data_IF_572966989958
#
_entry.id   IF_572966989958
#
_cell.length_a   1.000
_cell.length_b   1.000
_cell.length_c   1.000
_cell.angle_alpha   90.00
_cell.angle_beta   90.00
_cell.angle_gamma   90.00
#
_symmetry.space_group_name_H-M   'P 1'
#
loop_
_entity.id
_entity.type
_entity.pdbx_description
1 polymer ?
#
# COMPACT_ATOMS: atom_id res chain seq x y z
N UNK A 1 11.47 -16.34 0.17
CA UNK A 1 10.83 -15.32 1.12
C UNK A 1 11.82 -15.07 2.48
N UNK A 2 12.54 -14.32 2.81
CA UNK A 2 13.34 -14.01 3.93
C UNK A 2 12.45 -13.72 5.06
N UNK A 3 12.96 -14.05 6.39
CA UNK A 3 11.81 -13.03 7.72
C UNK A 3 13.48 -12.35 8.00
N UNK A 4 12.93 -11.42 8.91
CA UNK A 4 13.96 -10.70 9.76
C UNK A 4 13.82 -10.87 10.90
N UNK A 5 15.16 -11.43 11.23
CA UNK A 5 15.16 -11.92 12.83
C UNK A 5 15.30 -10.83 13.73
N UNK A 6 15.92 -9.90 13.36
CA UNK A 6 15.74 -8.44 14.18
C UNK A 6 16.49 -7.78 13.28
N UNK A 7 17.12 -6.65 14.20
CA UNK A 7 18.17 -5.71 13.96
C UNK A 7 19.37 -5.75 14.92
N UNK A 8 20.63 -5.76 14.08
CA UNK A 8 21.80 -5.81 14.59
C UNK A 8 22.26 -4.53 14.22
N UNK A 9 23.25 -3.93 14.98
CA UNK A 9 24.64 -2.60 15.36
C UNK A 9 25.38 -3.12 14.57
N UNK A 10 25.61 -2.04 13.27
CA UNK A 10 26.95 -2.22 12.68
C UNK A 10 27.54 -0.81 12.66
N UNK A 11 28.69 -0.85 13.47
CA UNK A 11 29.19 0.41 13.64
C UNK A 11 28.20 1.24 14.48
N UNK A 12 28.21 2.82 13.36
CA UNK A 12 27.26 3.70 14.08
C UNK A 12 26.14 3.55 13.66
N UNK A 13 25.62 2.16 12.82
CA UNK A 13 24.05 2.10 12.22
C UNK A 13 23.67 1.06 12.52
N UNK A 14 22.31 0.74 11.82
CA UNK A 14 21.46 -0.52 11.74
C UNK A 14 21.56 -1.04 10.47
N UNK A 15 21.78 -3.00 10.77
CA UNK A 15 21.54 -3.56 9.69
C UNK A 15 20.68 -4.78 9.90
N UNK A 16 19.62 -4.74 9.27
CA UNK A 16 18.76 -6.06 9.46
C UNK A 16 19.07 -7.44 9.23
N UNK A 17 18.69 -8.17 10.47
CA UNK A 17 19.43 -9.68 9.94
C UNK A 17 18.08 -10.66 9.26
N UNK A 18 18.40 -11.15 8.19
CA UNK A 18 17.90 -11.75 7.36
C UNK A 18 18.08 -12.91 7.14
N UNK A 19 17.11 -13.93 7.49
CA UNK A 19 16.87 -15.48 7.36
C UNK A 19 16.39 -16.26 6.48
N UNK A 20 16.85 -16.74 5.63
CA UNK A 20 16.49 -17.37 4.55
C UNK A 20 15.68 -18.84 4.34
N UNK A 21 15.51 -19.61 3.35
CA UNK A 21 14.94 -20.42 3.67
C UNK A 21 15.59 -21.84 3.89
N UNK A 22 17.35 -21.47 3.56
CA UNK A 22 17.91 -22.42 4.07
C UNK A 22 18.56 -22.08 5.35
N UNK A 23 17.97 -21.44 6.26
CA UNK A 23 18.03 -21.11 7.56
C UNK A 23 19.27 -20.51 7.80
N UNK A 24 19.83 -19.75 6.35
CA UNK A 24 21.65 -18.80 6.78
C UNK A 24 20.61 -17.39 6.97
N UNK A 25 21.73 -17.16 7.78
CA UNK A 25 21.28 -15.55 8.40
C UNK A 25 22.07 -14.72 7.30
N UNK A 26 21.75 -13.40 7.27
CA UNK A 26 22.48 -12.46 6.00
C UNK A 26 22.00 -11.15 6.60
N UNK A 27 23.14 -9.98 6.58
CA UNK A 27 22.60 -8.65 6.91
C UNK A 27 22.58 -7.82 5.68
N UNK A 28 21.53 -6.77 6.24
CA UNK A 28 21.13 -5.89 4.82
C UNK A 28 21.08 -5.14 5.08
N UNK A 29 21.46 -3.59 4.59
CA UNK A 29 20.77 -2.47 4.98
C UNK A 29 19.44 -2.25 4.55
N UNK A 30 18.53 -1.34 5.54
CA UNK A 30 16.88 -1.45 5.62
C UNK A 30 16.66 -0.71 4.21
N UNK A 31 16.92 -0.12 3.24
CA UNK A 31 16.05 -0.60 1.21
C UNK A 31 15.98 -2.27 1.53
N UNK A 32 16.45 -3.00 1.84
CA UNK A 32 16.28 -3.96 1.58
C UNK A 32 14.97 -4.76 2.76
N UNK A 33 14.45 -3.92 3.26
CA UNK A 33 13.06 -3.88 4.10
C UNK A 33 12.00 -4.42 3.20
N UNK A 34 12.00 -3.60 1.66
CA UNK A 34 10.97 -3.56 1.00
C UNK A 34 11.28 -4.99 -0.35
N UNK A 35 12.26 -5.77 -0.25
CA UNK A 35 12.54 -6.84 -0.70
C UNK A 35 12.03 -8.29 0.44
N UNK A 36 12.19 -7.98 1.43
CA UNK A 36 12.00 -9.02 2.76
C UNK A 36 10.36 -8.82 2.54
N UNK A 37 9.86 -8.14 2.51
CA UNK A 37 8.41 -7.95 2.46
C UNK A 37 7.66 -8.92 1.03
N UNK A 38 8.34 -9.12 0.40
CA UNK A 38 7.87 -9.25 -1.24
C UNK A 38 7.71 -10.07 -1.92
N UNK A 39 7.42 -11.73 -1.33
CA UNK A 39 7.71 -12.94 -2.14
C UNK A 39 6.53 -13.75 -1.67
N UNK A 40 4.90 -13.35 -1.26
CA UNK A 40 3.97 -13.94 -0.80
C UNK A 40 2.86 -13.94 -1.01
N UNK A 41 1.78 -14.62 -1.69
CA UNK A 41 0.66 -14.17 -1.62
C UNK A 41 0.31 -12.58 -2.73
N UNK A 42 -0.79 -12.54 -3.60
CA UNK A 42 -1.52 -11.99 -4.19
C UNK A 42 -3.11 -11.27 -3.43
N UNK A 43 -3.15 -11.69 -3.02
CA UNK A 43 -4.76 -11.42 -1.98
C UNK A 43 -4.44 -10.03 -1.37
N UNK A 44 -5.46 -9.42 -1.57
CA UNK A 44 -5.37 -7.72 -1.41
C UNK A 44 -6.42 -7.92 -0.41
N UNK A 45 -6.56 -7.25 1.24
CA UNK A 45 -7.75 -7.49 1.76
C UNK A 45 -7.51 -5.86 2.00
N UNK A 46 -8.62 -5.38 2.23
CA UNK A 46 -9.11 -3.82 1.91
C UNK A 46 -9.42 -2.90 3.83
N UNK A 47 -9.02 -1.96 3.80
CA UNK A 47 -9.08 -1.02 4.94
C UNK A 47 -9.77 0.00 4.61
N UNK A 48 -10.99 0.14 5.13
CA UNK A 48 -11.73 0.88 5.26
C UNK A 48 -12.31 1.93 6.17
N UNK A 49 -11.50 3.07 6.74
CA UNK A 49 -11.55 3.54 8.43
C UNK A 49 -11.36 2.65 9.25
N UNK A 50 -10.08 1.46 8.95
CA UNK A 50 -9.75 0.92 10.34
C UNK A 50 -9.22 1.51 11.03
N UNK A 51 -9.32 0.65 12.86
CA UNK A 51 -9.04 2.14 13.95
C UNK A 51 -7.57 1.11 13.96
N UNK A 52 -6.22 1.44 14.03
CA UNK A 52 -5.01 0.79 14.12
C UNK A 52 -5.48 0.65 16.06
N UNK A 53 -6.16 1.64 16.63
CA UNK A 53 -5.87 1.21 18.09
C UNK A 53 -6.27 -0.09 18.59
N UNK A 54 -7.23 -1.21 18.30
CA UNK A 54 -7.31 -2.48 18.40
C UNK A 54 -6.41 -2.99 17.82
N UNK A 55 -5.43 -2.88 17.26
CA UNK A 55 -3.98 -3.91 17.11
C UNK A 55 -3.69 -4.62 18.56
N UNK A 56 -3.34 -5.38 18.69
CA UNK A 56 -2.42 -6.29 19.96
C UNK A 56 -1.44 -7.04 19.23
N UNK A 57 -0.88 -7.14 19.85
CA UNK A 57 0.77 -8.08 19.81
C UNK A 57 0.35 -9.24 19.99
N UNK A 58 1.20 -10.23 18.94
CA UNK A 58 1.00 -11.44 18.73
C UNK A 58 2.66 -12.35 18.69
N UNK A 59 2.86 -13.39 19.41
CA UNK A 59 4.11 -14.13 18.40
C UNK A 59 4.36 -14.16 17.48
N UNK A 60 6.18 -13.98 16.60
CA UNK A 60 6.17 -14.00 15.60
C UNK A 60 6.34 -15.49 14.85
N UNK A 61 6.04 -16.89 15.76
CA UNK A 61 5.64 -17.97 15.63
C UNK A 61 4.18 -18.29 14.96
N UNK A 62 3.39 -17.85 14.97
CA UNK A 62 1.91 -17.88 14.25
C UNK A 62 2.16 -17.59 12.61
N UNK A 63 2.83 -16.31 12.77
CA UNK A 63 2.93 -15.92 11.43
C UNK A 63 3.73 -17.08 10.33
N UNK A 64 4.98 -16.99 11.07
CA UNK A 64 5.68 -17.67 10.45
C UNK A 64 5.32 -19.64 10.23
N UNK A 65 4.36 -20.03 11.01
CA UNK A 65 3.88 -21.08 10.73
C UNK A 65 3.01 -21.07 9.74
N UNK A 66 1.87 -20.38 10.26
CA UNK A 66 1.39 -20.12 8.72
C UNK A 66 1.52 -19.63 7.25
N UNK A 67 2.72 -18.86 7.59
CA UNK A 67 3.34 -19.00 6.42
C UNK A 67 4.37 -19.60 5.59
N UNK A 68 4.71 -20.37 6.18
CA UNK A 68 5.52 -21.96 5.91
C UNK A 68 7.21 -21.60 6.39
N UNK A 69 7.24 -20.93 7.06
CA UNK A 69 8.61 -20.25 7.48
C UNK A 69 8.71 -21.01 8.64
N UNK A 70 10.60 -20.90 8.48
CA UNK A 70 11.34 -21.68 10.13
C UNK A 70 10.95 -21.13 10.80
N UNK A 71 10.75 -21.60 12.36
CA UNK A 71 11.14 -20.80 13.33
C UNK A 71 11.90 -20.27 13.43
N UNK A 72 12.41 -18.80 14.17
CA UNK A 72 13.76 -18.05 13.90
C UNK A 72 14.23 -18.72 15.00
N UNK A 73 15.68 -18.05 15.65
CA UNK A 73 16.36 -18.25 16.87
C UNK A 73 15.89 -17.64 17.48
N UNK A 74 15.38 -15.76 17.17
CA UNK A 74 15.28 -15.32 17.66
C UNK A 74 14.06 -14.46 17.66
N UNK A 75 13.01 -13.98 18.70
CA UNK A 75 11.81 -13.48 18.71
C UNK A 75 11.82 -11.99 17.99
N UNK A 76 12.91 -11.24 17.36
CA UNK A 76 12.76 -9.77 17.63
C UNK A 76 12.09 -9.25 16.26
N UNK A 77 11.62 -9.31 15.79
CA UNK A 77 10.16 -9.07 15.06
C UNK A 77 8.93 -9.26 15.29
N UNK A 78 8.57 -7.99 15.99
CA UNK A 78 7.01 -7.98 16.34
C UNK A 78 5.91 -8.71 15.07
N UNK A 79 5.00 -8.94 15.47
CA UNK A 79 3.89 -8.94 14.57
C UNK A 79 2.27 -8.75 15.44
N UNK A 80 1.53 -7.86 14.45
CA UNK A 80 0.58 -7.32 15.17
C UNK A 80 -0.66 -8.00 14.55
N UNK A 81 -1.97 -8.46 15.56
CA UNK A 81 -3.18 -8.43 14.57
C UNK A 81 -3.91 -7.27 14.83
N UNK A 82 -5.42 -7.26 13.81
CA UNK A 82 -5.63 -6.54 13.57
C UNK A 82 -7.31 -7.48 13.07
N UNK A 83 -8.31 -6.94 13.59
CA UNK A 83 -9.70 -8.02 12.67
C UNK A 83 -9.96 -6.84 12.17
N UNK A 84 -10.57 -6.78 10.60
CA UNK A 84 -11.04 -6.43 9.47
C UNK A 84 -12.50 -6.96 9.16
N UNK A 85 -13.72 -6.72 9.70
CA UNK A 85 -14.70 -7.89 9.73
C UNK A 85 -14.24 -8.49 10.61
N UNK A 86 -14.99 -10.24 9.47
CA UNK A 86 -14.76 -11.47 10.35
C UNK A 86 -13.13 -11.65 9.90
N UNK A 87 -12.41 -11.24 9.21
CA UNK A 87 -11.32 -11.41 8.85
C UNK A 87 -9.86 -11.40 10.17
N UNK A 88 -8.81 -12.36 10.63
CA UNK A 88 -8.10 -11.43 11.50
C UNK A 88 -6.64 -11.72 10.54
N UNK A 89 -6.30 -10.27 10.98
CA UNK A 89 -5.02 -9.84 9.90
C UNK A 89 -3.62 -10.08 11.01
N UNK A 90 -2.64 -10.76 10.08
CA UNK A 90 -1.18 -10.93 11.22
C UNK A 90 -0.31 -10.12 10.15
N UNK A 91 0.42 -8.68 11.10
CA UNK A 91 0.72 -8.05 10.18
C UNK A 91 2.37 -7.62 10.89
N UNK A 92 3.57 -8.02 10.78
CA UNK A 92 4.91 -7.84 10.88
C UNK A 92 4.77 -6.32 10.98
N UNK A 93 6.04 -6.01 12.10
CA UNK A 93 6.06 -4.13 12.12
C UNK A 93 6.90 -4.01 10.85
N UNK A 94 7.58 -4.57 9.95
CA UNK A 94 7.72 -4.38 8.86
C UNK A 94 6.87 -3.88 7.84
N UNK A 95 5.96 -4.61 8.05
CA UNK A 95 5.01 -3.69 6.90
C UNK A 95 4.27 -3.07 7.39
N UNK A 96 4.11 -2.69 8.62
CA UNK A 96 3.45 -1.02 9.07
C UNK A 96 4.75 0.00 9.04
N UNK A 97 6.12 -0.27 8.96
CA UNK A 97 6.51 0.67 8.86
C UNK A 97 6.73 0.71 7.73
N UNK A 98 6.71 0.26 6.65
CA UNK A 98 7.00 0.37 5.13
C UNK A 98 5.53 1.33 4.50
N UNK A 99 4.38 1.20 5.49
CA UNK A 99 3.13 1.23 4.98
C UNK A 99 3.02 2.59 5.30
N UNK A 100 3.27 3.22 6.76
CA UNK A 100 3.53 4.54 7.06
C UNK A 100 4.83 5.79 6.34
N UNK A 101 6.14 4.96 6.25
CA UNK A 101 6.88 5.88 5.44
C UNK A 101 6.69 5.79 4.47
N UNK A 102 6.07 5.56 3.32
CA UNK A 102 5.63 5.10 2.10
C UNK A 102 7.04 3.76 1.62
N UNK A 103 7.67 4.38 -0.16
CA UNK A 103 8.47 3.55 -0.91
C UNK A 103 9.78 4.56 -0.63
N UNK A 104 10.71 4.28 0.54
CA UNK A 104 11.46 5.67 0.54
C UNK A 104 12.74 5.14 0.64
N UNK A 105 13.48 4.50 -0.40
CA UNK A 105 14.40 3.89 -0.52
C UNK A 105 15.94 4.89 -0.19
N UNK A 106 15.36 5.97 0.06
CA UNK A 106 16.53 7.44 0.23
C UNK A 106 16.35 7.73 2.00
N UNK A 107 15.26 6.94 2.43
CA UNK A 107 14.93 7.09 4.10
C UNK A 107 16.26 6.29 4.94
N UNK A 108 16.52 5.56 3.94
CA UNK A 108 17.63 4.64 5.02
C UNK A 108 18.05 4.30 6.14
N UNK A 109 18.94 5.01 6.95
CA UNK A 109 18.80 4.79 8.48
C UNK A 109 18.17 6.34 9.08
N UNK A 110 17.33 7.00 8.22
CA UNK A 110 17.01 7.92 8.64
C UNK A 110 15.81 8.06 10.02
N UNK A 111 15.50 6.57 10.25
CA UNK A 111 14.68 6.19 11.08
C UNK A 111 15.24 6.03 12.16
N UNK A 112 16.19 5.34 11.94
CA UNK A 112 17.48 5.02 13.21
C UNK A 112 18.20 5.88 13.81
N UNK A 113 18.19 7.09 13.44
CA UNK A 113 19.00 8.31 14.11
C UNK A 113 17.93 9.21 15.14
N UNK A 114 18.65 9.83 16.28
CA UNK A 114 17.67 10.44 17.26
C UNK A 114 17.06 12.20 16.30
N UNK A 115 16.08 12.26 17.05
CA UNK A 115 16.08 13.24 16.47
C UNK A 115 15.79 13.30 14.96
N UNK A 116 15.86 12.49 14.26
CA UNK A 116 15.75 12.30 12.65
C UNK A 116 14.17 13.03 12.00
N UNK A 117 13.03 12.76 12.91
CA UNK A 117 11.80 13.82 12.44
C UNK A 117 12.13 15.24 12.37
N UNK A 118 12.65 15.26 13.43
CA UNK A 118 13.17 17.16 13.34
C UNK A 118 14.01 17.54 12.23
N UNK A 119 14.96 16.96 11.91
CA UNK A 119 15.91 17.18 11.27
C UNK A 119 15.18 17.64 10.26
N UNK A 120 14.29 16.36 9.84
CA UNK A 120 13.54 16.63 8.28
C UNK A 120 12.52 17.45 7.97
N UNK A 121 11.92 18.20 8.95
CA UNK A 121 10.61 18.73 9.15
C UNK A 121 10.47 19.72 10.38
N UNK A 122 11.05 21.41 10.16
CA UNK A 122 10.76 22.21 10.61
C UNK A 122 9.51 22.77 10.81
N UNK A 123 8.73 23.30 12.37
CA UNK A 123 8.20 24.31 12.63
C UNK A 123 7.98 25.76 12.20
N UNK A 124 7.19 26.28 11.17
CA UNK A 124 7.79 27.87 11.06
C UNK A 124 6.23 28.55 11.19
N UNK A 125 6.13 29.74 11.92
CA UNK A 125 5.06 30.74 11.91
C UNK A 125 5.27 31.27 10.43
N UNK A 126 4.70 31.58 9.96
CA UNK A 126 4.69 33.15 8.29
C UNK A 126 3.45 33.23 8.19
N UNK A 127 2.68 34.73 8.40
CA UNK A 127 2.20 35.58 8.17
C UNK A 127 0.76 35.23 9.37
N UNK A 128 1.51 34.79 10.75
CA UNK A 128 0.55 34.16 12.00
C UNK A 128 -0.24 32.91 11.72
N UNK A 129 0.32 32.31 10.81
CA UNK A 129 0.01 31.06 10.12
C UNK A 129 1.27 29.49 10.60
N UNK A 130 0.95 29.14 11.41
CA UNK A 130 2.15 27.67 11.48
C UNK A 130 1.89 26.98 10.46
N UNK A 131 3.42 26.86 9.75
CA UNK A 131 3.71 26.40 8.65
C UNK A 131 4.54 25.29 9.14
N UNK A 132 4.13 23.83 8.33
CA UNK A 132 5.36 23.21 8.47
C UNK A 132 6.46 22.71 7.03
N UNK A 133 7.28 23.17 7.45
CA UNK A 133 8.34 23.32 6.08
C UNK A 133 9.11 21.90 5.91
N UNK A 134 9.72 21.45 5.27
CA UNK A 134 10.68 20.34 4.56
C UNK A 134 11.95 21.28 5.00
N UNK A 135 13.17 20.63 5.70
CA UNK A 135 14.37 21.40 5.85
C UNK A 135 14.95 20.30 4.60
N UNK A 136 16.45 21.31 4.29
CA UNK A 136 17.23 20.34 3.53
C UNK A 136 17.71 19.63 3.19
N UNK A 137 18.07 18.94 4.52
CA UNK A 137 18.33 17.65 4.78
C UNK A 137 17.28 16.42 3.96
N UNK A 138 16.19 17.18 3.33
CA UNK A 138 14.99 16.25 3.29
C UNK A 138 14.85 16.51 1.68
N UNK A 139 15.97 16.96 0.71
CA UNK A 139 16.54 17.24 -0.71
C UNK A 139 17.28 16.08 -0.49
N UNK A 140 16.82 14.63 -0.76
CA UNK A 140 16.85 13.74 -1.58
C UNK A 140 17.58 13.73 -2.94
N UNK A 141 18.50 14.54 -3.30
CA UNK A 141 18.92 15.01 -4.60
C UNK A 141 17.77 15.87 -5.23
N UNK A 142 17.68 16.64 -6.23
CA UNK A 142 17.19 17.28 -6.54
C UNK A 142 16.04 16.85 -7.49
N UNK A 143 15.30 16.27 -6.71
CA UNK A 143 13.70 16.10 -7.27
C UNK A 143 13.30 16.26 -5.86
N UNK A 144 11.75 17.45 -5.67
CA UNK A 144 11.29 17.46 -4.70
C UNK A 144 10.44 15.91 -4.20
N UNK A 145 10.20 15.92 -3.12
CA UNK A 145 9.23 15.12 -2.14
C UNK A 145 8.11 15.29 -2.78
N UNK A 146 7.94 13.58 -2.87
CA UNK A 146 6.18 13.15 -2.96
C UNK A 146 5.21 14.06 -2.47
N UNK A 147 4.18 14.85 -2.68
CA UNK A 147 3.11 15.67 -1.93
C UNK A 147 2.60 14.32 -0.69
N UNK A 148 2.58 13.36 -1.05
CA UNK A 148 2.05 12.30 -0.25
C UNK A 148 3.00 11.68 0.84
N UNK A 149 4.31 12.09 0.52
CA UNK A 149 5.47 11.87 1.67
C UNK A 149 5.32 12.90 2.84
N UNK A 150 4.76 14.15 2.04
CA UNK A 150 5.20 15.25 3.22
C UNK A 150 3.65 15.36 3.70
N UNK A 151 2.89 14.67 3.49
CA UNK A 151 1.41 14.73 4.24
C UNK A 151 1.73 13.88 5.08
N UNK A 152 2.78 12.34 5.33
CA UNK A 152 2.89 11.61 6.27
C UNK A 152 3.71 12.60 7.46
N UNK A 153 4.42 12.92 6.58
CA UNK A 153 5.58 13.88 7.48
C UNK A 153 4.96 14.85 8.67
N UNK A 154 4.03 15.68 7.83
CA UNK A 154 3.00 16.40 8.36
C UNK A 154 2.32 16.14 9.54
N UNK A 155 1.34 14.81 8.87
CA UNK A 155 1.05 13.74 10.37
C UNK A 155 2.02 13.37 11.38
N UNK A 156 3.30 13.13 11.15
CA UNK A 156 3.86 12.51 12.37
C UNK A 156 4.36 13.80 12.97
N UNK A 157 4.74 14.89 12.53
CA UNK A 157 5.22 16.18 12.85
C UNK A 157 3.54 17.05 13.85
N UNK A 158 2.81 16.73 13.10
CA UNK A 158 1.92 17.56 14.02
C UNK A 158 1.12 16.63 15.07
N UNK A 159 1.04 15.00 15.36
CA UNK A 159 0.73 14.78 16.49
C UNK A 159 1.18 13.59 17.24
N UNK A 160 1.33 13.62 18.32
CA UNK A 160 1.71 12.94 19.30
C UNK A 160 2.24 11.59 19.32
N UNK A 161 1.07 11.00 18.99
CA UNK A 161 1.40 9.72 18.22
C UNK A 161 1.77 8.80 16.86
N UNK A 162 1.95 10.31 16.20
CA UNK A 162 2.70 10.05 14.77
C UNK A 162 4.25 10.30 15.26
N UNK A 163 4.65 11.20 16.19
CA UNK A 163 6.02 11.56 16.91
C UNK A 163 6.43 10.21 17.55
N UNK A 164 5.40 9.44 18.28
CA UNK A 164 5.96 8.54 18.97
C UNK A 164 6.11 6.96 17.87
N UNK A 165 5.01 7.16 17.31
CA UNK A 165 4.75 5.54 16.14
C UNK A 165 6.74 6.07 15.49
N UNK A 166 7.38 7.33 14.94
CA UNK A 166 8.45 7.49 14.26
C UNK A 166 9.74 7.05 15.46
N UNK A 167 9.80 7.56 17.01
CA UNK A 167 10.58 7.91 17.57
C UNK A 167 11.43 6.20 17.38
N UNK A 168 9.67 5.22 17.88
CA UNK A 168 9.76 3.62 18.69
C UNK A 168 10.32 3.20 17.26
N UNK A 169 10.60 3.25 16.04
CA UNK A 169 11.68 2.37 15.37
C UNK A 169 13.02 2.53 15.78
N UNK A 170 13.44 3.47 16.45
CA UNK A 170 15.12 3.96 16.64
C UNK A 170 15.12 3.08 18.35
N UNK A 171 13.81 3.19 19.18
CA UNK A 171 14.01 2.76 20.09
C UNK A 171 14.29 1.43 20.55
N UNK A 172 13.15 0.10 19.24
CA UNK A 172 13.09 -0.37 18.90
C UNK A 172 14.23 -1.52 18.51
N UNK A 173 14.98 -0.05 17.61
CA UNK A 173 16.14 -1.17 17.07
C UNK A 173 17.37 -0.79 17.90
N UNK A 174 17.20 -0.12 18.78
CA UNK A 174 18.35 0.19 19.93
C UNK A 174 18.31 -1.16 20.85
N UNK A 175 17.15 -1.86 20.81
CA UNK A 175 17.06 -3.47 21.67
C UNK A 175 17.16 -4.87 20.77
N UNK A 176 17.59 -4.17 19.23
CA UNK A 176 18.00 -5.20 18.37
C UNK A 176 16.58 -5.58 17.76
N UNK A 177 15.69 -5.28 18.66
CA UNK A 177 13.75 -5.67 17.68
C UNK A 177 13.85 -4.91 16.49
N UNK A 178 13.09 -5.41 15.65
CA UNK A 178 12.19 -4.38 14.45
C UNK A 178 10.53 -4.57 15.43
N UNK A 179 10.45 -3.22 16.06
CA UNK A 179 8.74 -3.09 16.41
C UNK A 179 8.93 -1.53 15.78
N UNK A 180 7.56 -1.01 16.20
CA UNK A 180 7.00 0.04 16.69
C UNK A 180 5.99 0.22 17.84
N UNK A 181 5.65 1.25 18.29
CA UNK A 181 4.72 1.53 18.92
C UNK A 181 3.35 2.51 17.71
N UNK A 182 2.14 1.28 17.74
CA UNK A 182 0.68 1.81 16.47
C UNK A 182 0.60 3.00 16.79
N UNK A 183 0.16 4.06 16.30
CA UNK A 183 -0.30 4.57 15.87
C UNK A 183 -2.02 4.91 16.48
N UNK A 184 -2.39 6.08 17.18
CA UNK A 184 -4.06 6.42 17.61
C UNK A 184 -4.51 6.60 16.40
N UNK A 185 -4.65 5.79 15.36
CA UNK A 185 -5.13 6.75 14.08
C UNK A 185 -6.41 5.66 13.70
N UNK A 186 -7.07 5.82 12.87
CA UNK A 186 -8.01 5.33 11.52
C UNK A 186 -7.29 5.36 9.91
N UNK A 187 -7.17 4.52 9.50
CA UNK A 187 -6.82 3.97 7.80
C UNK A 187 -7.38 3.56 7.33
N UNK A 188 -7.60 4.01 5.86
CA UNK A 188 -8.14 3.35 4.46
C UNK A 188 -6.87 3.08 4.02
N UNK A 189 -6.88 2.10 3.18
CA UNK A 189 -5.83 1.16 2.59
C UNK A 189 -5.96 0.06 2.23
N UNK A 190 -5.07 -0.94 2.28
CA UNK A 190 -4.86 -2.13 2.05
C UNK A 190 -3.71 -3.02 2.03
N UNK A 191 -4.02 -3.83 2.92
CA UNK A 191 -2.92 -4.90 2.97
C UNK A 191 -2.82 -5.86 1.59
N UNK A 192 -1.22 -6.56 1.22
CA UNK A 192 -1.14 -7.24 0.39
C UNK A 192 -0.67 -9.00 1.30
N UNK A 193 -1.03 -9.71 0.84
CA UNK A 193 -0.50 -10.16 1.85
C UNK A 193 -1.05 -11.83 1.12
N UNK A 194 -1.47 -12.96 2.02
CA UNK A 194 -2.02 -14.64 1.20
C UNK A 194 -2.93 -15.00 2.80
N UNK A 195 -3.78 -15.38 1.79
CA UNK A 195 -4.75 -16.22 3.06
C UNK A 195 -4.80 -17.65 3.60
N UNK A 196 -4.70 -17.79 4.88
CA UNK A 196 -4.65 -19.20 5.36
C UNK A 196 -5.84 -19.44 6.06
N UNK A 197 -7.06 -19.90 6.34
CA UNK A 197 -8.34 -20.22 6.47
C UNK A 197 -8.87 -19.18 6.72
N UNK A 198 -9.39 -18.71 8.06
CA UNK A 198 -9.89 -17.41 8.26
C UNK A 198 -8.86 -16.16 8.26
N UNK A 199 -7.32 -16.81 8.52
CA UNK A 199 -6.44 -15.22 8.89
C UNK A 199 -5.82 -14.59 7.46
N UNK A 200 -5.22 -13.33 7.48
CA UNK A 200 -4.61 -13.18 6.34
C UNK A 200 -3.50 -12.54 7.30
N UNK A 201 -2.54 -13.16 6.14
CA UNK A 201 -0.63 -12.99 6.11
C UNK A 201 -0.60 -11.63 5.60
N UNK A 202 -0.57 -10.38 6.27
CA UNK A 202 -0.02 -9.08 5.81
C UNK A 202 1.37 -9.94 5.42
N UNK A 203 1.72 -9.32 4.10
CA UNK A 203 3.03 -8.75 3.54
C UNK A 203 3.69 -7.55 3.13
N UNK A 204 2.61 -6.41 3.09
CA UNK A 204 2.58 -5.12 2.51
C UNK A 204 1.59 -4.29 3.11
N UNK A 205 1.67 -2.74 3.77
CA UNK A 205 0.46 -2.45 3.93
C UNK A 205 0.56 -1.00 3.09
N UNK A 206 -0.25 -1.14 2.65
CA UNK A 206 -0.77 0.27 1.42
C UNK A 206 -1.47 1.65 1.92
N UNK A 207 -1.01 2.48 2.71
CA UNK A 207 -1.84 3.39 3.27
C UNK A 207 -2.49 4.73 2.16
N UNK A 208 -3.85 4.75 2.26
CA UNK A 208 -4.42 5.99 1.36
C UNK A 208 -4.93 7.25 2.04
N UNK A 209 -5.18 6.77 3.35
CA UNK A 209 -5.16 8.17 3.94
C UNK A 209 -5.55 8.03 5.77
N UNK A 210 -5.03 8.71 6.10
CA UNK A 210 -4.66 8.62 7.99
C UNK A 210 -5.54 9.82 8.51
N UNK A 211 -6.36 9.34 9.49
CA UNK A 211 -7.13 10.18 10.27
C UNK A 211 -6.70 9.94 11.59
N UNK A 212 -6.33 10.98 12.30
CA UNK A 212 -5.57 11.11 13.67
C UNK A 212 -6.74 10.85 14.58
N UNK A 213 -6.40 9.84 15.56
CA UNK A 213 -8.18 10.00 16.80
C UNK A 213 -7.53 10.92 17.72
N UNK A 214 -6.63 11.66 17.76
CA UNK A 214 -5.59 12.23 18.44
C UNK A 214 -5.99 14.01 18.30
N UNK A 215 -6.05 14.81 19.33
CA UNK A 215 -5.87 16.20 18.70
C UNK A 215 -4.39 16.40 18.66
N UNK A 216 -4.25 17.27 17.60
CA UNK A 216 -2.72 17.97 16.91
C UNK A 216 -2.00 18.61 18.41
N UNK A 217 -0.89 18.56 18.37
CA UNK A 217 0.18 19.48 19.30
C UNK A 217 -0.07 20.91 18.77
N UNK A 218 -0.46 21.89 19.94
CA UNK A 218 -0.59 22.78 20.29
C UNK A 218 0.10 24.23 19.07
N UNK A 219 1.09 23.69 18.15
CA UNK A 219 1.28 24.51 17.24
C UNK A 219 0.81 23.89 15.95
N UNK A 220 -0.26 23.12 16.18
CA UNK A 220 -0.44 22.44 14.68
C UNK A 220 -2.29 22.17 15.15
N UNK A 221 -2.63 22.99 15.51
CA UNK A 221 -4.36 23.13 16.30
C UNK A 221 -4.98 23.61 14.73
N UNK A 222 -4.43 24.40 13.74
CA UNK A 222 -4.85 24.16 12.27
C UNK A 222 -5.75 22.94 11.33
N UNK A 223 -4.62 21.73 12.05
CA UNK A 223 -5.01 20.71 11.36
C UNK A 223 -6.06 19.97 11.90
N UNK A 224 -6.57 20.29 13.10
CA UNK A 224 -8.02 19.04 13.95
C UNK A 224 -9.30 18.79 12.80
N UNK A 225 -8.92 17.37 12.73
CA UNK A 225 -10.16 16.85 12.01
C UNK A 225 -9.61 16.60 10.67
N UNK A 226 -8.37 16.63 10.57
CA UNK A 226 -7.87 16.89 9.00
C UNK A 226 -7.51 14.90 8.31
N UNK A 227 -7.95 14.85 7.65
CA UNK A 227 -7.35 14.11 6.78
C UNK A 227 -6.35 13.86 5.98
N UNK A 228 -5.14 13.13 6.16
CA UNK A 228 -4.29 13.01 5.81
C UNK A 228 -4.33 12.04 4.45
N UNK A 229 -3.88 12.61 3.64
CA UNK A 229 -3.92 11.75 1.94
C UNK A 229 -2.47 11.25 1.69
N UNK A 230 -2.02 10.06 1.63
CA UNK A 230 -1.27 9.71 2.01
C UNK A 230 -1.10 8.25 0.71
N UNK A 231 -1.46 8.24 -0.26
CA UNK A 231 -0.84 7.48 -1.58
C UNK A 231 -2.09 8.61 -2.82
N UNK A 232 -1.48 8.19 -3.72
CA UNK A 232 -2.36 9.02 -5.18
C UNK A 232 -3.42 8.00 -5.19
N UNK A 233 -4.77 8.69 -5.08
CA UNK A 233 -6.26 7.90 -5.46
C UNK A 233 -5.92 7.12 -6.42
N UNK A 234 -5.53 7.73 -7.57
CA UNK A 234 -4.85 6.63 -8.79
C UNK A 234 -4.44 5.37 -8.70
N UNK A 235 -3.26 5.69 -7.90
CA UNK A 235 -2.32 4.32 -7.05
C UNK A 235 -3.39 3.38 -6.08
N UNK A 236 -4.64 4.26 -5.35
CA UNK A 236 -5.28 3.38 -4.10
C UNK A 236 -6.25 2.76 -4.68
N UNK A 237 -7.33 3.03 -6.53
CA UNK A 237 -8.38 2.64 -6.50
C UNK A 237 -8.46 1.14 -6.18
N UNK A 238 -8.86 0.59 -5.73
CA UNK A 238 -9.60 -0.94 -5.78
C UNK A 238 -9.67 -0.85 -7.60
N UNK A 239 -8.95 -2.15 -7.68
CA UNK A 239 -9.00 -2.16 -9.17
C UNK A 239 -10.71 -3.20 -9.01
N UNK A 240 -10.99 -2.55 -9.05
CA UNK A 240 -13.00 -2.59 -9.61
C UNK A 240 -13.06 -4.19 -9.12
N UNK A 241 -13.52 -3.95 -7.47
CA UNK A 241 -14.60 -4.92 -7.05
C UNK A 241 -16.05 -5.19 -6.95
N UNK A 242 -16.64 -3.86 -7.10
CA UNK A 242 -18.04 -3.88 -7.80
C UNK A 242 -17.79 -4.37 -9.09
N UNK A 243 -18.94 -5.42 -9.32
CA UNK A 243 -19.43 -5.77 -10.28
C UNK A 243 -19.95 -4.54 -11.28
N UNK A 244 -19.71 -3.69 -12.21
CA UNK A 244 -20.57 -2.98 -13.35
C UNK A 244 -21.64 -3.50 -13.77
N UNK A 245 -22.97 -3.64 -12.88
CA UNK A 245 -23.82 -4.66 -13.28
C UNK A 245 -25.05 -3.93 -14.76
N UNK A 246 -24.29 -3.32 -15.08
CA UNK A 246 -24.76 -2.35 -16.49
C UNK A 246 -24.33 -3.65 -17.42
N UNK A 247 -22.91 -4.07 -17.57
CA UNK A 247 -22.62 -4.91 -18.24
C UNK A 247 -22.90 -6.36 -18.89
N UNK A 248 -23.56 -6.39 -19.74
CA UNK A 248 -23.86 -7.23 -20.27
C UNK A 248 -22.74 -8.50 -20.96
N UNK A 249 -22.87 -9.89 -21.03
CA UNK A 249 -22.37 -10.42 -21.73
C UNK A 249 -22.41 -10.56 -23.55
N UNK A 250 -21.53 -10.91 -24.13
CA UNK A 250 -21.82 -11.28 -25.55
C UNK A 250 -21.66 -12.47 -26.09
N UNK A 251 -21.81 -13.15 -27.12
CA UNK A 251 -21.73 -14.68 -27.43
C UNK A 251 -20.64 -15.43 -27.22
N UNK A 252 -19.63 -14.94 -26.76
CA UNK A 252 -18.04 -15.36 -26.45
C UNK A 252 -17.83 -15.07 -25.06
N UNK A 253 -19.18 -14.57 -23.82
CA UNK A 253 -19.08 -14.65 -22.85
C UNK A 253 -18.63 -13.00 -22.56
N UNK A 254 -17.40 -13.04 -21.30
CA UNK A 254 -16.93 -11.49 -21.78
C UNK A 254 -15.99 -11.37 -22.50
N UNK A 255 -15.68 -11.76 -23.46
CA UNK A 255 -14.83 -11.54 -24.35
C UNK A 255 -15.62 -10.96 -25.54
N UNK A 256 -15.06 -10.00 -26.35
CA UNK A 256 -15.63 -9.30 -27.29
C UNK A 256 -15.23 -10.70 -28.97
N UNK A 257 -16.41 -10.45 -29.63
CA UNK A 257 -16.85 -10.91 -30.86
C UNK A 257 -15.86 -10.02 -31.79
N UNK A 258 -15.32 -10.72 -32.70
CA UNK A 258 -14.29 -10.19 -33.92
C UNK A 258 -15.28 -8.67 -34.26
N UNK A 259 -16.51 -8.95 -34.72
CA UNK A 259 -17.72 -7.47 -34.87
C UNK A 259 -17.04 -6.78 -33.65
N UNK A 260 -17.51 -7.02 -32.26
CA UNK A 260 -17.17 -5.65 -31.55
C UNK A 260 -15.93 -5.26 -31.48
N UNK A 261 -15.03 -5.92 -31.70
CA UNK A 261 -13.56 -5.49 -31.70
C UNK A 261 -13.36 -4.15 -32.71
N UNK A 262 -13.58 -4.77 -33.97
CA UNK A 262 -13.66 -4.51 -34.79
C UNK A 262 -14.32 -3.42 -35.53
N UNK A 263 -15.20 -3.28 -35.12
CA UNK A 263 -16.26 -2.13 -35.56
C UNK A 263 -16.73 -1.64 -34.52
N UNK A 264 -16.81 -1.63 -32.81
CA UNK A 264 -17.11 -0.81 -32.28
C UNK A 264 -16.03 -0.43 -31.22
N UNK A 265 -15.02 -1.16 -30.85
CA UNK A 265 -13.84 -0.88 -29.67
C UNK A 265 -12.63 -0.01 -30.35
N UNK A 266 -12.48 -0.59 -30.81
CA UNK A 266 -10.91 -0.27 -32.09
C UNK A 266 -10.96 1.02 -32.72
N UNK A 267 -11.94 1.22 -33.39
CA UNK A 267 -12.19 2.96 -33.77
C UNK A 267 -11.83 4.09 -32.80
N UNK A 268 -13.07 3.23 -31.82
CA UNK A 268 -13.11 4.61 -30.20
C UNK A 268 -11.47 4.45 -29.79
N UNK A 269 -10.90 3.59 -29.72
CA UNK A 269 -9.63 3.21 -29.05
C UNK A 269 -8.21 4.15 -29.78
N UNK A 270 -8.41 3.92 -30.79
CA UNK A 270 -7.88 4.82 -32.34
C UNK A 270 -6.31 3.92 -31.76
N UNK A 271 -5.31 4.75 -32.44
CA UNK A 271 -3.79 4.46 -31.97
C UNK A 271 -3.57 3.84 -30.43
N UNK A 272 -4.26 3.71 -29.46
CA UNK A 272 -4.25 2.89 -28.69
C UNK A 272 -3.85 1.50 -28.46
N UNK A 273 -4.65 1.12 -29.50
CA UNK A 273 -4.93 -0.35 -30.14
C UNK A 273 -3.37 -1.03 -29.89
N UNK A 274 -2.54 -0.62 -30.54
CA UNK A 274 -0.91 -1.55 -30.34
C UNK A 274 -1.06 -3.15 -29.22
N UNK A 275 -0.48 -3.92 -29.86
CA UNK A 275 -0.18 -4.75 -29.30
C UNK A 275 -1.05 -5.43 -27.77
N UNK A 276 -1.95 -6.48 -28.24
CA UNK A 276 -2.90 -7.18 -27.49
C UNK A 276 -3.90 -6.17 -27.22
N UNK A 277 -4.00 -5.32 -27.70
CA UNK A 277 -5.51 -4.00 -27.03
C UNK A 277 -6.65 -4.83 -26.84
N UNK A 278 -6.48 -6.39 -27.83
CA UNK A 278 -8.50 -6.87 -28.08
C UNK A 278 -7.96 -7.82 -26.25
N UNK A 279 -7.29 -8.49 -26.41
CA UNK A 279 -7.00 -9.15 -25.04
C UNK A 279 -7.12 -8.63 -23.67
N UNK A 280 -6.51 -8.13 -23.27
CA UNK A 280 -6.39 -6.56 -22.72
C UNK A 280 -7.48 -6.26 -22.25
N UNK A 281 -8.74 -5.81 -23.24
CA UNK A 281 -9.53 -5.02 -23.15
C UNK A 281 -10.93 -6.58 -22.69
N UNK A 282 -10.75 -7.29 -23.53
CA UNK A 282 -11.22 -9.03 -22.48
C UNK A 282 -11.57 -8.77 -21.51
N UNK A 283 -10.59 -8.83 -21.13
CA UNK A 283 -10.23 -9.16 -19.52
C UNK A 283 -10.61 -8.23 -18.70
N UNK A 284 -10.31 -6.58 -19.34
CA UNK A 284 -11.12 -5.51 -18.65
C UNK A 284 -12.68 -5.95 -18.57
N UNK A 285 -13.14 -6.12 -19.28
CA UNK A 285 -14.83 -6.39 -19.21
C UNK A 285 -15.03 -7.38 -18.38
N UNK A 286 -14.29 -8.64 -18.22
CA UNK A 286 -14.38 -9.90 -17.25
C UNK A 286 -14.18 -9.38 -15.93
N UNK A 287 -13.22 -8.71 -15.67
CA UNK A 287 -13.13 -8.21 -14.31
C UNK A 287 -13.78 -7.38 -13.82
N UNK A 288 -14.74 -5.85 -14.73
CA UNK A 288 -15.88 -5.12 -14.34
C UNK A 288 -16.97 -5.88 -14.25
N UNK A 289 -17.20 -7.08 -15.38
CA UNK A 289 -18.77 -7.70 -15.30
C UNK A 289 -18.77 -8.78 -14.07
N UNK A 290 -17.76 -9.25 -13.57
CA UNK A 290 -17.18 -10.24 -12.66
C UNK A 290 -17.51 -9.68 -10.82
N UNK A 291 -16.42 -8.77 -11.36
CA UNK A 291 -15.70 -7.47 -9.53
C UNK A 291 -14.73 -9.12 -9.53
N UNK A 292 -14.52 -9.89 -10.29
CA UNK A 292 -13.57 -10.81 -9.79
C UNK A 292 -12.04 -10.53 -10.21
N UNK A 293 -11.21 -11.24 -9.28
CA UNK A 293 -9.82 -10.88 -9.50
C UNK A 293 -9.14 -11.03 -10.97
N UNK A 294 -8.21 -9.90 -11.56
CA UNK A 294 -7.39 -10.17 -13.04
C UNK A 294 -6.85 -11.89 -13.11
N UNK A 295 -7.04 -12.55 -14.00
CA UNK A 295 -6.41 -13.59 -14.16
C UNK A 295 -5.10 -13.61 -15.26
N UNK A 296 -4.57 -14.04 -14.66
CA UNK A 296 -2.90 -14.34 -15.42
C UNK A 296 -2.01 -13.76 -14.99
N UNK A 297 -0.36 -13.83 -15.51
CA UNK A 297 0.55 -13.63 -14.72
C UNK A 297 1.21 -12.03 -15.35
N UNK A 298 0.70 -11.95 -16.89
CA UNK A 298 1.30 -10.93 -17.50
C UNK A 298 0.86 -9.44 -17.64
N UNK A 299 -0.35 -9.24 -16.66
CA UNK A 299 -0.75 -8.03 -16.95
C UNK A 299 -1.83 -7.44 -15.93
N UNK A 300 -2.02 -7.57 -15.00
CA UNK A 300 -2.33 -7.22 -14.06
C UNK A 300 -1.93 -5.80 -13.44
N UNK A 301 -0.72 -5.30 -13.84
CA UNK A 301 -0.47 -3.59 -13.41
C UNK A 301 -0.83 -3.00 -14.76
N UNK A 302 -0.64 -3.56 -15.88
CA UNK A 302 -1.32 -2.70 -16.73
C UNK A 302 -2.17 -2.42 -17.14
N UNK A 303 -3.12 -3.23 -17.03
CA UNK A 303 -4.79 -3.13 -17.06
C UNK A 303 -5.40 -2.21 -16.23
N UNK A 304 -5.10 -1.92 -15.53
CA UNK A 304 -5.61 -0.74 -14.37
C UNK A 304 -5.27 0.13 -14.57
N UNK A 305 -3.88 0.16 -14.90
CA UNK A 305 -3.35 2.22 -15.34
C UNK A 305 -4.12 2.19 -16.50
N UNK A 306 -4.31 0.97 -17.79
CA UNK A 306 -5.10 1.15 -19.41
C UNK A 306 -6.12 2.04 -19.03
N UNK A 307 -7.01 1.01 -18.05
CA UNK A 307 -8.51 1.05 -18.29
C UNK A 307 -8.66 2.98 -16.99
N UNK A 308 -7.99 3.31 -16.26
CA UNK A 308 -8.12 4.58 -15.56
C UNK A 308 -7.68 5.45 -16.60
N UNK A 309 -6.62 5.33 -18.09
CA UNK A 309 -6.66 6.30 -18.90
C UNK A 309 -7.63 5.98 -19.90
N UNK A 310 -8.01 5.23 -19.82
CA UNK A 310 -9.86 5.21 -20.85
C UNK A 310 -10.53 6.13 -20.24
N UNK A 311 -10.74 5.67 -18.78
CA UNK A 311 -11.86 6.65 -17.82
C UNK A 311 -11.53 8.19 -17.71
N UNK A 312 -10.28 8.33 -17.81
CA UNK A 312 -10.24 9.71 -17.33
C UNK A 312 -9.82 10.69 -18.67
N UNK A 313 -9.68 10.01 -20.05
CA UNK A 313 -9.95 10.55 -21.48
C UNK A 313 -11.73 10.11 -21.72
N UNK A 314 -12.86 9.87 -21.57
CA UNK A 314 -13.86 9.46 -21.56
C UNK A 314 -13.65 8.56 -22.53
N UNK A 315 -13.00 7.74 -23.01
CA UNK A 315 -13.53 6.72 -23.68
C UNK A 315 -13.86 5.52 -23.52
N UNK A 316 -13.58 5.60 -22.12
CA UNK A 316 -13.95 3.81 -21.45
C UNK A 316 -16.00 4.26 -21.50
N UNK A 317 -16.43 5.87 -21.39
CA UNK A 317 -17.64 5.48 -21.33
C UNK A 317 -18.31 5.69 -22.76
N UNK A 318 -17.73 5.98 -23.83
CA UNK A 318 -18.10 5.67 -25.23
C UNK A 318 -18.04 4.38 -25.84
N UNK A 319 -17.19 3.74 -25.31
CA UNK A 319 -16.84 1.82 -25.78
C UNK A 319 -18.31 1.58 -25.22
N UNK A 320 -18.21 1.52 -23.66
CA UNK A 320 -19.49 0.71 -22.78
C UNK A 320 -20.42 1.41 -23.43
N UNK A 321 -20.80 2.31 -23.46
CA UNK A 321 -21.89 2.76 -24.12
C UNK A 321 -22.32 1.90 -25.71
N UNK A 322 -21.72 2.49 -26.38
CA UNK A 322 -21.90 1.49 -27.81
C UNK A 322 -22.12 0.05 -27.80
N UNK A 323 -20.93 -0.66 -27.33
CA UNK A 323 -20.75 -1.65 -26.75
C UNK A 323 -22.20 -2.39 -25.73
N UNK A 324 -22.79 -1.70 -25.17
CA UNK A 324 -23.69 -2.15 -24.64
C UNK A 324 -25.21 -2.30 -25.08
N UNK A 325 -25.30 -0.91 -26.05
CA UNK A 325 -26.06 -0.77 -27.43
C UNK A 325 -26.00 -1.90 -27.87
N UNK A 326 -25.08 -2.56 -28.51
CA UNK A 326 -24.90 -3.71 -29.40
C UNK A 326 -25.54 -4.54 -28.90
N UNK A 327 -24.87 -5.26 -27.42
CA UNK A 327 -25.66 -6.08 -26.80
C UNK A 327 -26.86 -6.69 -26.49
N UNK A 328 -27.82 -5.60 -26.13
CA UNK A 328 -28.79 -5.01 -26.13
C UNK A 328 -30.00 -5.12 -27.00
N UNK A 329 -29.16 -4.93 -28.62
CA UNK A 329 -29.97 -5.30 -29.64
C UNK A 329 -30.27 -6.38 -29.98
N UNK A 330 -29.20 -7.14 -29.58
CA UNK A 330 -28.78 -8.88 -30.15
C UNK A 330 -29.82 -9.69 -29.06
N UNK A 331 -30.42 -9.25 -28.13
CA UNK A 331 -31.07 -9.48 -27.12
C UNK A 331 -32.53 -9.48 -27.11
N UNK A 332 -33.15 -8.67 -27.80
CA UNK A 332 -34.31 -8.24 -28.59
C UNK A 332 -34.66 -8.99 -30.13
#
# INVERSE_FOLDING_TARGET
MEWIEGIEREGSGYSLAFRGKDGAVRLGKFKKLRSAATTIGDNILHLDGADLTEMTLVGSDEFLSLAGLPKPSQQNHLVYQLRVGKVRVLIPAAAIILGFLGTVARLEDLPFRASSLDLMVSHTVEDGASKIRFGPETNFGAKELSPFFQERMRWMTAHAGGRRFWASIRDFAEQGVLGVHVPKVQVSGWFRGITRGECFLATRLHLASIVPLEEPLPFAKSLLGQTFAVADPNVIRPMFREADGTLLTGAKGWALSDYEWEEIVAPLLGRQVLFGGRQRFDHILEKLGTGGQFKGSIVAGGLGSWLLKLKKNGKWEQVKERLMLHRHALRS
#
